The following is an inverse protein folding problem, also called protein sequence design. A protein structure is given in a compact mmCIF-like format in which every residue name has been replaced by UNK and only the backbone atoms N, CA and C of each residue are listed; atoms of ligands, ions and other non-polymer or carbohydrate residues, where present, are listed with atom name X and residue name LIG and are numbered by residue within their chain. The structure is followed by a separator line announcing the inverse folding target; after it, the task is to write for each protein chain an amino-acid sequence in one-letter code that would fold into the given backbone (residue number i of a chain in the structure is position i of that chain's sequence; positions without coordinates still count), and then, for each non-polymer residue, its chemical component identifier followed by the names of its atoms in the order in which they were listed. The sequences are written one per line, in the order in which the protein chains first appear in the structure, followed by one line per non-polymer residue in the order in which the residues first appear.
data_IF_534975945473
#
_entry.id   IF_534975945473
#
_cell.length_a   1.000
_cell.length_b   1.000
_cell.length_c   1.000
_cell.angle_alpha   90.00
_cell.angle_beta   90.00
_cell.angle_gamma   90.00
#
_symmetry.space_group_name_H-M   'P 1'
#
loop_
_entity.id
_entity.type
_entity.pdbx_description
1 polymer ?
#
# COMPACT_ATOMS: atom_id res chain seq x y z
N UNK A 1 -0.61 -17.46 6.26
CA UNK A 1 -0.33 -16.16 5.83
C UNK A 1 -0.75 -14.81 6.89
N UNK A 2 0.17 -14.52 7.57
CA UNK A 2 -0.56 -13.16 8.70
C UNK A 2 0.17 -11.57 8.12
N UNK A 3 -0.70 -10.70 8.89
CA UNK A 3 -0.80 -9.43 8.11
C UNK A 3 -0.46 -8.23 9.53
N UNK A 4 -0.36 -7.47 9.35
CA UNK A 4 0.24 -6.29 10.19
C UNK A 4 -0.18 -5.14 9.27
N UNK A 5 -1.83 -4.95 9.25
CA UNK A 5 -2.24 -3.92 8.69
C UNK A 5 -1.76 -2.34 9.20
N UNK A 6 -1.30 -2.05 10.51
CA UNK A 6 -0.95 -0.80 11.04
C UNK A 6 0.57 -0.86 11.83
N UNK A 7 1.31 -0.46 10.71
CA UNK A 7 2.95 0.11 11.03
C UNK A 7 2.86 1.15 10.69
N UNK A 8 3.01 2.35 11.95
CA UNK A 8 3.34 3.60 12.07
C UNK A 8 4.56 4.01 10.68
N UNK A 9 3.90 4.71 9.80
CA UNK A 9 5.32 5.25 9.17
C UNK A 9 6.44 6.54 9.51
N UNK A 10 7.63 6.68 9.20
CA UNK A 10 8.56 7.38 10.00
C UNK A 10 9.79 7.26 9.23
N UNK A 11 9.77 8.81 8.97
CA UNK A 11 11.16 9.27 8.18
C UNK A 11 12.32 8.53 8.33
N UNK A 12 12.25 8.24 10.12
CA UNK A 12 13.82 7.08 9.76
C UNK A 12 14.08 6.30 9.53
N UNK A 13 14.65 5.64 8.78
CA UNK A 13 14.71 4.97 7.71
C UNK A 13 15.40 3.42 8.43
N UNK A 14 16.00 3.78 9.10
CA UNK A 14 16.77 3.01 10.11
C UNK A 14 15.59 2.20 11.35
N UNK A 15 14.95 2.83 11.68
CA UNK A 15 13.84 2.44 12.83
C UNK A 15 12.94 1.81 12.14
N UNK A 16 12.69 2.08 10.76
CA UNK A 16 11.34 1.49 10.09
C UNK A 16 11.98 0.27 9.78
N UNK A 17 13.25 0.09 8.96
CA UNK A 17 13.64 -1.24 8.48
C UNK A 17 14.29 -2.24 9.63
N UNK A 18 14.27 -1.85 10.76
CA UNK A 18 14.45 -2.37 11.98
C UNK A 18 12.71 -3.14 12.32
N UNK A 19 12.08 -2.00 12.21
CA UNK A 19 10.72 -2.55 12.32
C UNK A 19 10.16 -3.41 11.09
N UNK A 20 10.52 -3.18 9.85
CA UNK A 20 9.91 -4.24 9.07
C UNK A 20 10.86 -5.53 8.98
N UNK A 21 11.90 -5.65 9.52
CA UNK A 21 12.76 -6.70 9.25
C UNK A 21 11.90 -7.70 10.42
N UNK A 22 11.82 -6.79 11.74
CA UNK A 22 11.33 -7.69 13.10
C UNK A 22 10.23 -8.06 12.99
N UNK A 23 9.18 -7.86 11.88
CA UNK A 23 8.16 -8.27 11.78
C UNK A 23 7.70 -9.65 10.58
N UNK A 24 9.05 -9.57 10.05
CA UNK A 24 8.89 -10.21 8.80
C UNK A 24 9.53 -11.55 9.49
N UNK A 25 10.64 -11.36 10.59
CA UNK A 25 10.99 -12.61 11.38
C UNK A 25 10.10 -12.99 12.00
N UNK A 26 9.13 -12.45 12.90
CA UNK A 26 7.91 -12.96 13.62
C UNK A 26 6.82 -13.86 13.07
N UNK A 27 7.09 -13.61 11.56
CA UNK A 27 6.26 -14.26 10.68
C UNK A 27 5.25 -13.48 10.06
N UNK A 28 4.94 -12.35 9.55
CA UNK A 28 4.30 -11.51 9.22
C UNK A 28 4.69 -11.76 7.29
N UNK A 29 3.58 -11.89 6.69
CA UNK A 29 4.05 -11.66 5.54
C UNK A 29 3.51 -10.32 4.09
N UNK A 30 2.70 -9.86 5.13
CA UNK A 30 1.79 -8.62 4.33
C UNK A 30 1.90 -7.57 5.45
N UNK A 31 2.51 -6.18 5.45
CA UNK A 31 2.97 -5.31 6.38
C UNK A 31 1.82 -4.08 5.73
N UNK A 32 1.38 -3.18 6.19
CA UNK A 32 0.96 -1.99 5.86
C UNK A 32 1.20 -0.94 6.29
N UNK A 33 2.11 0.36 5.66
CA UNK A 33 2.44 1.10 6.32
C UNK A 33 1.80 2.28 6.71
N UNK A 34 1.38 2.44 7.50
CA UNK A 34 0.32 3.61 8.27
C UNK A 34 0.24 5.16 8.49
N UNK A 35 0.26 5.78 7.38
CA UNK A 35 0.07 7.28 7.56
C UNK A 35 -1.05 8.05 7.81
N UNK A 36 -0.75 8.78 9.40
CA UNK A 36 -1.51 9.33 9.61
C UNK A 36 -2.15 10.41 8.87
N UNK A 37 -3.23 11.08 8.47
CA UNK A 37 -3.54 12.24 7.58
C UNK A 37 -3.66 13.23 8.51
N UNK A 38 -3.47 14.72 8.12
CA UNK A 38 -3.70 15.92 8.21
C UNK A 38 -5.60 16.39 8.14
N UNK A 39 -5.81 16.97 9.17
CA UNK A 39 -7.43 16.94 9.00
C UNK A 39 -7.94 18.29 7.77
N UNK A 40 -6.85 18.18 7.26
CA UNK A 40 -7.32 19.10 5.77
C UNK A 40 -6.07 18.67 5.07
N UNK A 41 -7.09 18.51 3.74
CA UNK A 41 -5.99 17.92 2.79
C UNK A 41 -5.52 19.05 1.94
N UNK A 42 -4.73 19.51 1.32
CA UNK A 42 -4.28 20.41 0.21
C UNK A 42 -4.89 20.04 -1.10
N UNK A 43 -5.42 20.51 -1.72
CA UNK A 43 -5.78 19.79 -3.23
C UNK A 43 -4.61 18.80 -4.20
N UNK A 44 -3.17 18.98 -3.63
CA UNK A 44 -2.09 18.31 -4.20
C UNK A 44 -1.55 17.36 -3.47
N UNK A 45 -2.37 16.47 -2.71
CA UNK A 45 -1.99 15.53 -1.74
C UNK A 45 -1.22 14.64 -2.18
N UNK A 46 0.31 14.01 -1.68
CA UNK A 46 1.13 13.48 -1.94
C UNK A 46 1.44 12.48 -0.87
N UNK A 47 1.07 11.08 -0.72
CA UNK A 47 1.80 10.70 0.30
C UNK A 47 2.85 10.51 0.67
N UNK A 48 3.71 10.50 1.19
CA UNK A 48 4.78 10.58 2.47
C UNK A 48 5.24 9.19 1.86
N UNK A 49 4.87 8.58 1.94
CA UNK A 49 5.16 6.43 1.78
C UNK A 49 5.40 6.33 0.05
N UNK A 50 6.39 6.64 -0.47
CA UNK A 50 6.88 6.24 -1.54
C UNK A 50 7.53 4.57 -1.58
N UNK A 51 6.87 3.97 -2.31
CA UNK A 51 7.12 2.37 -3.13
C UNK A 51 8.37 2.65 -4.18
N UNK A 52 9.16 1.78 -4.19
CA UNK A 52 9.70 1.41 -3.54
C UNK A 52 10.77 1.81 -2.01
N UNK A 53 11.05 1.71 -1.14
CA UNK A 53 11.63 1.62 -0.07
C UNK A 53 12.98 2.12 -0.25
N UNK A 54 13.67 3.37 0.22
CA UNK A 54 15.38 3.18 -0.05
C UNK A 54 15.96 2.31 0.77
N UNK A 55 15.82 1.54 1.25
CA UNK A 55 16.47 0.31 2.04
C UNK A 55 15.95 -1.29 1.51
N UNK A 56 16.28 -2.26 1.19
CA UNK A 56 16.05 -3.94 1.34
C UNK A 56 15.20 -3.82 2.03
N UNK A 57 14.02 -4.92 1.83
CA UNK A 57 12.86 -5.36 2.34
C UNK A 57 13.03 -7.05 2.52
N UNK A 58 13.02 -7.75 3.37
CA UNK A 58 13.08 -9.12 3.83
C UNK A 58 12.48 -9.53 2.45
N UNK A 59 12.76 -11.11 2.01
CA UNK A 59 12.60 -11.42 1.50
C UNK A 59 11.03 -12.30 1.70
N UNK A 60 9.93 -12.28 0.79
CA UNK A 60 8.27 -12.52 1.10
C UNK A 60 7.70 -11.95 1.90
N UNK A 61 8.14 -10.82 2.33
CA UNK A 61 7.59 -9.23 2.71
C UNK A 61 6.94 -8.63 1.91
N UNK A 62 5.75 -8.41 1.65
CA UNK A 62 4.49 -7.63 0.84
C UNK A 62 4.19 -6.19 1.66
N UNK A 63 4.75 -4.83 1.01
CA UNK A 63 4.23 -4.43 1.70
C UNK A 63 3.16 -3.08 0.77
N UNK A 64 2.55 -2.65 1.63
CA UNK A 64 1.24 -2.12 1.77
C UNK A 64 1.02 -0.33 1.83
N UNK A 65 0.42 0.36 1.87
CA UNK A 65 0.21 1.93 1.95
C UNK A 65 -1.45 1.81 2.54
N UNK A 66 -0.98 2.52 3.81
CA UNK A 66 -2.53 2.43 4.59
C UNK A 66 -2.84 4.15 4.90
N UNK A 67 -3.86 4.88 4.91
CA UNK A 67 -4.21 5.76 5.40
C UNK A 67 -4.99 6.24 6.75
N UNK A 68 -4.57 6.56 7.31
CA UNK A 68 -5.21 6.62 8.83
C UNK A 68 -5.62 7.92 8.83
N UNK A 69 -6.60 8.63 8.99
CA UNK A 69 -7.42 9.48 8.95
C UNK A 69 -8.37 9.71 10.53
N UNK A 70 -7.99 10.46 11.27
CA UNK A 70 -8.50 11.20 12.36
C UNK A 70 -9.60 12.12 12.42
N UNK A 71 -10.78 11.46 12.87
CA UNK A 71 -11.87 12.71 12.28
C UNK A 71 -12.20 13.23 13.87
N UNK A 72 -12.46 14.42 14.21
CA UNK A 72 -13.17 15.20 15.10
C UNK A 72 -14.32 15.48 14.91
N UNK A 73 -14.97 16.22 13.23
CA UNK A 73 -15.41 16.50 13.02
C UNK A 73 -16.34 16.36 11.67
N UNK A 74 -17.51 15.41 10.64
CA UNK A 74 -17.90 15.14 9.82
C UNK A 74 -18.01 15.87 8.81
N UNK A 75 -18.29 16.82 9.08
CA UNK A 75 -18.76 18.44 8.26
C UNK A 75 -17.51 18.55 7.72
N UNK A 76 -15.96 18.59 8.68
CA UNK A 76 -14.67 18.88 8.20
C UNK A 76 -14.37 17.92 7.13
N UNK A 77 -14.72 16.55 7.34
CA UNK A 77 -13.83 15.68 6.73
C UNK A 77 -13.60 15.42 5.28
N UNK A 78 -12.38 15.63 4.75
CA UNK A 78 -11.53 15.35 3.61
C UNK A 78 -12.61 14.07 2.49
N UNK A 79 -13.02 14.38 1.26
CA UNK A 79 -13.77 13.45 0.58
C UNK A 79 -13.26 12.29 0.38
N UNK A 80 -13.51 10.91 0.61
CA UNK A 80 -12.59 9.89 1.09
C UNK A 80 -12.08 9.60 -0.36
N UNK A 81 -12.91 9.52 -1.58
CA UNK A 81 -12.56 9.45 -3.12
C UNK A 81 -11.07 10.53 -3.27
N UNK A 82 -10.98 11.59 -2.53
CA UNK A 82 -9.56 12.13 -3.24
C UNK A 82 -8.58 11.85 -2.87
N UNK A 83 -8.73 10.94 -1.62
CA UNK A 83 -7.72 10.37 -0.60
C UNK A 83 -7.26 8.77 -1.51
N UNK A 84 -8.61 8.45 -1.61
CA UNK A 84 -8.32 6.64 -2.12
C UNK A 84 -7.31 6.13 -3.08
N UNK A 85 -6.97 7.04 -4.39
CA UNK A 85 -5.43 6.95 -5.43
C UNK A 85 -4.29 6.74 -4.54
N UNK A 86 -4.49 7.57 -3.30
CA UNK A 86 -2.83 7.05 -2.17
C UNK A 86 -2.29 6.53 -1.84
N UNK A 87 -3.34 5.55 -1.30
CA UNK A 87 -3.47 4.51 -0.33
C UNK A 87 -3.88 3.27 -0.54
N UNK A 88 -3.10 2.13 -0.28
CA UNK A 88 -3.95 1.00 -0.57
C UNK A 88 -5.25 0.63 0.38
N UNK A 89 -4.86 0.96 1.46
CA UNK A 89 -6.24 0.75 2.57
C UNK A 89 -6.83 2.17 3.05
N UNK A 90 -7.52 2.30 3.41
CA UNK A 90 -8.41 3.89 4.39
C UNK A 90 -8.85 2.81 5.26
N UNK A 91 -8.36 3.71 6.59
CA UNK A 91 -8.82 3.48 7.94
C UNK A 91 -9.29 4.96 8.59
N UNK A 92 -10.94 5.02 8.91
CA UNK A 92 -11.16 6.09 9.78
C UNK A 92 -10.54 5.90 11.09
N UNK A 93 -10.50 6.96 12.06
CA UNK A 93 -10.45 7.20 13.29
C UNK A 93 -10.86 7.81 14.02
N UNK A 94 -12.08 8.05 14.46
CA UNK A 94 -12.98 8.66 15.52
C UNK A 94 -12.27 9.25 16.54
N UNK A 95 -12.08 10.38 16.79
CA UNK A 95 -11.43 11.14 17.95
C UNK A 95 -12.58 11.36 19.66
N UNK A 96 -14.09 11.24 19.01
CA UNK A 96 -15.49 11.42 19.87
C UNK A 96 -16.53 10.37 19.45
N UNK A 97 -17.05 10.20 20.37
CA UNK A 97 -18.78 9.51 20.35
C UNK A 97 -19.44 9.48 19.38
N UNK A 98 -19.43 11.06 19.36
CA UNK A 98 -20.53 11.50 17.80
C UNK A 98 -20.05 11.10 16.67
N UNK A 99 -19.07 11.25 16.71
CA UNK A 99 -18.05 10.92 15.33
C UNK A 99 -18.09 9.34 15.19
N UNK A 100 -17.65 8.44 16.04
CA UNK A 100 -18.05 7.04 15.67
C UNK A 100 -19.12 6.39 15.63
N UNK A 101 -20.24 7.22 15.96
CA UNK A 101 -21.65 6.86 15.94
C UNK A 101 -22.11 7.47 14.36
N UNK A 102 -21.73 8.20 13.93
CA UNK A 102 -22.08 9.43 12.70
C UNK A 102 -21.25 8.19 11.60
N UNK A 103 -19.97 7.72 11.70
CA UNK A 103 -19.56 7.08 10.81
C UNK A 103 -19.70 5.38 11.18
N UNK A 104 -20.22 4.89 11.53
CA UNK A 104 -20.96 3.96 11.99
C UNK A 104 -22.47 3.88 11.51
N UNK A 105 -22.94 5.00 11.58
CA UNK A 105 -24.65 5.15 10.98
C UNK A 105 -24.56 5.53 9.24
N UNK A 106 -23.24 6.14 9.06
CA UNK A 106 -23.40 6.67 7.33
C UNK A 106 -23.23 5.43 6.70
N UNK A 107 -24.18 5.07 5.46
CA UNK A 107 -23.88 3.92 4.35
C UNK A 107 -23.59 4.71 3.19
N UNK A 108 -23.21 6.33 3.41
CA UNK A 108 -22.25 6.93 2.21
C UNK A 108 -20.51 7.08 2.37
N UNK A 109 -20.21 6.54 3.16
CA UNK A 109 -18.87 6.35 3.69
C UNK A 109 -17.87 5.15 3.54
N UNK A 110 -16.99 5.31 2.33
CA UNK A 110 -16.53 3.94 2.07
C UNK A 110 -14.98 4.31 2.45
N UNK A 111 -15.04 2.97 3.62
CA UNK A 111 -13.42 3.13 4.18
C UNK A 111 -13.45 1.55 4.71
N UNK A 112 -12.26 1.12 4.57
CA UNK A 112 -12.07 -0.32 5.09
C UNK A 112 -11.58 -0.73 6.33
N UNK A 113 -11.23 -0.14 7.36
CA UNK A 113 -11.03 0.15 8.58
C UNK A 113 -11.50 1.17 9.59
N UNK A 114 -12.81 0.03 10.03
CA UNK A 114 -12.43 1.55 11.47
C UNK A 114 -12.00 1.55 13.01
N UNK A 115 -10.46 2.39 12.72
CA UNK A 115 -9.76 2.43 13.84
C UNK A 115 -9.84 2.73 15.11
N UNK A 116 -10.10 2.57 15.77
CA UNK A 116 -10.29 2.74 17.86
C UNK A 116 -9.30 2.99 18.14
N UNK A 117 -8.64 4.17 19.28
CA UNK A 117 -8.04 4.59 19.86
C UNK A 117 -8.71 4.46 21.64
N UNK A 118 -7.88 3.01 21.37
CA UNK A 118 -8.54 1.83 22.98
C UNK A 118 -7.96 2.19 24.11
N UNK A 119 -6.51 3.11 24.23
CA UNK A 119 -5.83 3.59 24.97
C UNK A 119 -7.01 4.67 26.06
N UNK A 120 -7.62 5.19 25.30
CA UNK A 120 -8.35 6.30 26.32
C UNK A 120 -9.48 5.97 26.91
N UNK A 121 -10.22 6.08 27.91
CA UNK A 121 -11.47 6.14 28.29
C UNK A 121 -12.31 6.64 27.63
N UNK A 122 -13.46 5.63 26.80
CA UNK A 122 -14.51 6.08 26.30
C UNK A 122 -16.00 6.59 26.87
N UNK A 123 -16.44 7.97 27.26
CA UNK A 123 -17.18 8.40 28.45
C UNK A 123 -18.68 7.56 28.48
N UNK A 124 -18.98 6.51 27.12
CA UNK A 124 -20.00 5.55 26.67
C UNK A 124 -19.86 4.21 26.24
N UNK A 125 -20.70 3.91 26.76
CA UNK A 125 -20.76 2.07 26.34
C UNK A 125 -20.91 1.39 24.89
N UNK A 126 -19.75 0.76 24.03
CA UNK A 126 -20.08 0.48 23.00
C UNK A 126 -21.42 -0.45 22.71
N UNK A 127 -22.35 0.44 21.59
CA UNK A 127 -23.37 -0.63 21.26
C UNK A 127 -23.65 -1.77 20.46
N UNK A 128 -23.90 -2.87 20.77
CA UNK A 128 -24.18 -3.69 19.47
C UNK A 128 -24.43 -3.52 18.46
N UNK A 129 -25.79 -2.72 18.18
CA UNK A 129 -26.10 -2.20 17.18
C UNK A 129 -25.14 -1.38 15.79
N UNK A 130 -24.32 -0.31 17.00
CA UNK A 130 -23.67 0.33 16.17
C UNK A 130 -22.59 -0.20 15.12
N UNK A 131 -21.75 -0.95 15.68
CA UNK A 131 -21.04 -2.02 15.12
C UNK A 131 -21.07 -2.97 14.32
N UNK A 132 -22.73 -3.44 14.28
CA UNK A 132 -23.14 -4.22 13.22
C UNK A 132 -23.05 -3.77 12.10
N UNK A 133 -23.71 -2.36 12.33
CA UNK A 133 -23.93 -1.53 10.87
C UNK A 133 -22.26 -1.61 9.83
N UNK A 134 -21.22 -1.25 10.49
CA UNK A 134 -19.72 -1.43 10.08
C UNK A 134 -19.67 -2.77 9.58
N UNK A 135 -19.75 -3.72 9.87
CA UNK A 135 -19.53 -4.95 9.68
C UNK A 135 -20.62 -5.57 8.30
N UNK A 136 -21.97 -4.96 8.80
CA UNK A 136 -22.83 -5.43 7.75
C UNK A 136 -22.23 -4.43 6.05
N UNK A 137 -22.07 -3.93 6.07
CA UNK A 137 -21.16 -2.78 5.18
C UNK A 137 -19.84 -3.62 4.93
N UNK A 138 -18.99 -4.40 5.31
CA UNK A 138 -17.88 -5.06 4.96
C UNK A 138 -16.69 -4.79 5.86
N UNK A 139 -16.79 -3.15 5.88
CA UNK A 139 -15.69 -2.82 6.88
C UNK A 139 -15.36 -3.42 8.29
N UNK A 140 -13.75 -3.65 8.48
CA UNK A 140 -13.88 -4.09 9.32
C UNK A 140 -13.42 -3.51 11.02
N UNK A 141 -13.57 -3.73 12.57
CA UNK A 141 -13.00 -2.80 13.18
C UNK A 141 -11.82 -3.40 13.97
N UNK A 142 -10.92 -2.50 13.75
CA UNK A 142 -9.54 -3.22 14.58
C UNK A 142 -9.32 -2.42 15.73
N UNK A 143 -8.76 -2.82 16.81
CA UNK A 143 -7.83 -3.55 17.76
C UNK A 143 -6.55 -2.97 17.63
N UNK A 144 -5.64 -1.89 18.11
CA UNK A 144 -4.25 -2.19 18.49
C UNK A 144 -3.74 -2.50 19.35
N UNK A 145 -2.85 -3.62 18.94
CA UNK A 145 -2.34 -4.08 20.91
C UNK A 145 -0.93 -3.22 21.14
N UNK A 146 -0.63 -2.31 20.49
CA UNK A 146 0.95 -1.48 20.88
C UNK A 146 0.94 -0.97 22.38
N UNK A 147 -0.53 -0.32 22.68
CA UNK A 147 -1.04 -0.01 24.05
C UNK A 147 -1.27 -0.93 25.10
N UNK A 148 -1.16 -2.03 24.63
CA UNK A 148 -1.13 -3.31 25.94
C UNK A 148 0.79 -3.60 25.97
N UNK A 149 1.29 -3.50 24.94
CA UNK A 149 2.82 -3.66 25.40
C UNK A 149 3.75 -2.44 25.53
N UNK A 150 4.90 -2.20 25.84
CA UNK A 150 5.60 -1.30 25.60
C UNK A 150 6.16 -0.45 24.98
N UNK A 151 5.14 -0.74 23.36
CA UNK A 151 5.60 -0.34 21.97
C UNK A 151 4.49 1.35 21.61
N UNK A 152 3.76 1.35 22.93
CA UNK A 152 2.61 2.40 22.89
C UNK A 152 3.59 4.05 22.63
N UNK A 153 4.43 3.71 23.37
CA UNK A 153 5.69 4.74 23.64
C UNK A 153 5.06 5.45 25.19
N UNK A 154 4.84 5.04 25.80
CA UNK A 154 5.19 4.86 27.32
C UNK A 154 4.47 3.91 28.02
N UNK A 155 4.79 3.20 29.82
CA UNK A 155 4.36 2.13 30.09
C UNK A 155 3.54 3.07 30.96
N UNK A 156 2.32 3.55 30.31
CA UNK A 156 1.09 3.77 31.08
C UNK A 156 0.32 2.44 31.52
N UNK A 157 0.00 2.24 32.90
CA UNK A 157 -0.88 1.39 33.19
C UNK A 157 -2.24 1.70 33.33
N UNK A 158 -2.49 3.04 33.23
CA UNK A 158 -3.78 3.78 32.73
C UNK A 158 -4.28 3.05 31.61
N UNK A 159 -3.36 3.68 29.92
CA UNK A 159 -3.93 3.38 29.04
C UNK A 159 -3.76 1.78 28.92
N UNK A 160 -3.32 0.79 29.15
CA UNK A 160 -3.78 -0.69 29.43
C UNK A 160 -4.81 -0.97 29.73
N UNK A 161 -4.62 -0.19 31.29
CA UNK A 161 -6.77 -0.90 31.70
C UNK A 161 -7.34 -0.73 30.60
N UNK A 162 -7.37 0.93 29.99
CA UNK A 162 -8.85 1.32 29.83
C UNK A 162 -8.48 0.15 27.86
N UNK A 163 -7.68 0.00 27.65
CA UNK A 163 -7.50 -0.94 26.24
C UNK A 163 -8.40 -2.55 26.49
N UNK A 164 -7.74 -3.59 27.56
CA UNK A 164 -8.23 -4.43 27.98
C UNK A 164 -10.01 -3.88 28.19
N UNK A 165 -10.31 -3.30 29.12
CA UNK A 165 -11.74 -3.04 29.44
C UNK A 165 -12.72 -2.20 28.05
N UNK A 166 -11.95 -1.96 27.15
CA UNK A 166 -12.65 -1.26 26.06
C UNK A 166 -12.92 -2.48 24.85
N UNK A 167 -11.66 -3.26 24.56
CA UNK A 167 -11.38 -4.43 23.48
C UNK A 167 -11.97 -5.19 24.36
N UNK A 168 -12.57 -5.39 25.06
CA UNK A 168 -13.46 -6.78 25.92
C UNK A 168 -14.74 -6.62 25.40
N UNK A 169 -15.14 -4.90 25.65
CA UNK A 169 -16.59 -4.69 25.38
C UNK A 169 -16.69 -4.70 23.95
N UNK A 170 -15.79 -4.14 22.80
CA UNK A 170 -15.58 -4.62 21.64
C UNK A 170 -16.17 -6.02 20.96
N UNK A 171 -15.53 -6.98 21.84
CA UNK A 171 -15.34 -8.25 21.52
C UNK A 171 -16.43 -8.64 22.01
N UNK A 172 -17.20 -8.41 23.31
CA UNK A 172 -19.01 -8.39 23.39
C UNK A 172 -19.73 -8.09 22.39
N UNK A 173 -20.01 -6.96 22.01
CA UNK A 173 -20.61 -6.26 21.16
C UNK A 173 -21.12 -6.75 19.90
N UNK A 174 -19.36 -7.16 19.29
CA UNK A 174 -19.20 -8.06 17.98
C UNK A 174 -19.54 -9.12 18.03
N UNK A 175 -19.60 -9.33 19.02
CA UNK A 175 -19.93 -11.26 19.37
C UNK A 175 -18.11 -11.97 18.81
N UNK A 176 -17.61 -11.24 18.52
CA UNK A 176 -15.73 -11.38 18.21
C UNK A 176 -16.36 -11.58 16.50
N UNK A 177 -16.60 -10.97 15.92
CA UNK A 177 -17.01 -11.43 14.47
C UNK A 177 -16.57 -9.66 13.83
N UNK A 178 -15.74 -10.14 12.49
CA UNK A 178 -15.06 -9.19 11.96
C UNK A 178 -14.09 -8.22 12.78
N UNK A 179 -13.38 -8.33 13.77
CA UNK A 179 -12.29 -7.44 14.11
C UNK A 179 -11.08 -7.84 13.50
N UNK A 180 -10.22 -6.73 13.82
CA UNK A 180 -9.06 -7.11 13.19
C UNK A 180 -8.07 -6.48 13.96
N UNK A 181 -6.47 -7.60 14.39
CA UNK A 181 -5.69 -6.53 15.51
C UNK A 181 -5.02 -6.74 14.69
N UNK A 182 -3.87 -5.24 15.02
CA UNK A 182 -2.84 -5.00 14.49
C UNK A 182 -2.23 -4.30 15.26
N UNK A 183 -0.50 -3.82 14.83
CA UNK A 183 0.44 -3.69 16.33
C UNK A 183 0.50 -2.36 16.47
N UNK A 184 0.15 -1.12 15.22
CA UNK A 184 0.65 0.44 15.75
C UNK A 184 2.09 0.68 16.87
N UNK A 185 2.99 -0.20 16.80
CA UNK A 185 4.13 -0.37 16.99
C UNK A 185 4.90 0.87 16.62
N UNK A 186 5.32 1.42 17.64
CA UNK A 186 6.39 2.78 17.23
C UNK A 186 7.33 2.79 17.39
N UNK A 187 7.69 1.07 17.98
CA UNK A 187 9.39 0.56 18.32
C UNK A 187 9.21 -0.93 18.04
N UNK A 188 10.56 -1.51 17.15
CA UNK A 188 10.55 -2.56 17.13
C UNK A 188 9.78 -3.78 18.72
N UNK A 189 10.54 -3.37 19.47
CA UNK A 189 10.24 -3.97 20.74
C UNK A 189 8.73 -4.37 21.12
N UNK A 190 7.92 -3.06 20.53
CA UNK A 190 6.39 -3.14 20.72
C UNK A 190 5.83 -4.01 19.83
N UNK A 191 5.99 -4.72 19.22
CA UNK A 191 5.90 -5.87 17.94
C UNK A 191 5.94 -7.25 18.51
N UNK A 192 4.91 -7.41 18.18
CA UNK A 192 4.74 -9.52 18.77
C UNK A 192 4.54 -10.21 17.35
N UNK A 193 4.77 -12.01 17.92
CA UNK A 193 4.40 -12.73 16.82
C UNK A 193 2.80 -13.03 16.83
N UNK A 194 2.27 -13.10 15.47
CA UNK A 194 0.85 -13.62 15.24
C UNK A 194 0.20 -14.53 16.38
N UNK A 195 1.02 -15.83 16.92
CA UNK A 195 0.49 -16.23 17.81
C UNK A 195 0.14 -15.61 19.18
N UNK A 196 1.46 -14.73 19.75
CA UNK A 196 0.99 -14.04 21.24
C UNK A 196 0.09 -13.25 20.49
N UNK A 197 -0.46 -12.38 19.73
CA UNK A 197 -1.45 -11.73 19.39
C UNK A 197 -2.84 -12.28 19.13
N UNK A 198 -2.79 -13.73 18.58
CA UNK A 198 -3.69 -14.71 19.70
C UNK A 198 -4.55 -14.76 20.69
N UNK A 199 -3.74 -14.73 21.26
CA UNK A 199 -3.08 -15.17 23.02
C UNK A 199 -3.55 -13.95 23.93
N UNK A 200 -3.13 -12.74 23.53
CA UNK A 200 -3.64 -11.73 23.91
C UNK A 200 -5.11 -11.40 23.19
N UNK A 201 -5.83 -11.86 22.21
CA UNK A 201 -7.30 -11.65 21.64
C UNK A 201 -8.20 -12.59 23.03
N UNK A 202 -7.43 -13.58 23.66
CA UNK A 202 -8.07 -14.52 23.95
C UNK A 202 -8.16 -13.91 25.50
N UNK A 203 -7.21 -13.24 25.83
CA UNK A 203 -7.37 -12.36 26.87
C UNK A 203 -8.75 -10.49 27.01
N UNK A 204 -8.86 -10.51 25.91
CA UNK A 204 -9.84 -10.33 25.36
C UNK A 204 -11.13 -10.55 25.62
N UNK A 205 -11.44 -11.89 25.60
CA UNK A 205 -12.55 -12.97 25.56
C UNK A 205 -12.66 -12.94 24.43
N UNK A 206 -11.78 -13.07 23.38
CA UNK A 206 -12.22 -13.57 21.96
C UNK A 206 -11.86 -14.92 21.79
N UNK A 207 -12.85 -15.71 21.09
CA UNK A 207 -12.09 -17.10 20.81
C UNK A 207 -11.07 -17.54 20.00
N UNK A 208 -10.29 -18.45 20.13
CA UNK A 208 -8.83 -18.76 19.71
C UNK A 208 -8.94 -18.26 18.08
N UNK A 209 -9.85 -19.23 17.71
CA UNK A 209 -10.10 -19.53 16.21
C UNK A 209 -10.32 -18.10 15.53
N UNK A 210 -11.44 -17.15 16.21
CA UNK A 210 -11.65 -15.73 16.11
C UNK A 210 -10.56 -14.98 16.03
N UNK A 211 -9.54 -15.02 17.18
CA UNK A 211 -8.25 -14.48 16.89
C UNK A 211 -6.99 -14.71 16.14
N UNK A 212 -7.06 -15.97 15.66
CA UNK A 212 -6.25 -16.39 14.71
C UNK A 212 -6.96 -15.59 13.17
N UNK A 213 -8.39 -16.00 13.11
CA UNK A 213 -8.97 -14.95 11.82
C UNK A 213 -8.48 -13.83 12.11
N UNK A 214 -8.83 -12.98 13.55
CA UNK A 214 -8.95 -11.76 12.99
C UNK A 214 -6.88 -11.05 12.32
N UNK A 215 -5.87 -11.86 12.52
CA UNK A 215 -4.22 -11.70 11.99
C UNK A 215 -3.94 -12.26 10.37
N UNK A 216 -4.93 -13.15 10.17
CA UNK A 216 -5.16 -13.73 9.09
C UNK A 216 -5.90 -13.42 8.10
N UNK A 217 -7.17 -14.09 8.20
CA UNK A 217 -8.55 -13.85 7.17
C UNK A 217 -8.85 -13.08 6.73
N UNK A 218 -9.40 -12.31 8.19
CA UNK A 218 -9.98 -11.11 8.21
C UNK A 218 -9.22 -10.30 7.70
N UNK A 219 -7.90 -9.89 7.64
CA UNK A 219 -7.16 -9.11 7.88
C UNK A 219 -6.82 -9.09 5.98
N UNK A 220 -6.91 -10.76 5.48
CA UNK A 220 -6.75 -10.70 3.65
C UNK A 220 -8.04 -10.31 3.30
N UNK A 221 -8.93 -10.41 3.67
CA UNK A 221 -10.35 -9.75 3.62
C UNK A 221 -10.19 -8.65 3.00
N UNK A 222 -9.93 -7.56 4.49
CA UNK A 222 -9.54 -6.20 3.89
C UNK A 222 -8.76 -6.05 3.00
N UNK A 223 -7.99 -6.60 3.01
CA UNK A 223 -6.26 -6.23 1.77
C UNK A 223 -7.27 -6.84 0.38
N UNK A 224 -7.76 -7.99 0.25
CA UNK A 224 -8.78 -8.25 -1.19
C UNK A 224 -9.98 -6.66 -1.06
N UNK A 225 -10.66 -6.71 -0.14
CA UNK A 225 -11.74 -5.67 -0.41
C UNK A 225 -10.76 -4.14 -0.68
N UNK A 226 -10.38 -3.82 -0.21
CA UNK A 226 -9.62 -2.39 -0.30
C UNK A 226 -8.66 -2.66 -2.24
N UNK A 227 -8.31 -3.42 -2.73
CA UNK A 227 -7.68 -3.82 -3.98
C UNK A 227 -8.99 -3.53 -4.83
N UNK A 228 -9.78 -4.37 -4.75
CA UNK A 228 -11.14 -4.45 -5.19
C UNK A 228 -11.69 -3.13 -5.89
N UNK A 229 -11.95 -2.13 -4.61
CA UNK A 229 -12.46 -1.05 -4.48
C UNK A 229 -11.64 -0.08 -5.53
N UNK A 230 -10.02 -0.06 -5.36
CA UNK A 230 -9.60 0.62 -5.90
C UNK A 230 -9.00 0.02 -7.62
N UNK A 231 -8.92 -1.01 -7.90
CA UNK A 231 -8.32 -1.51 -9.39
C UNK A 231 -9.84 -1.31 -9.84
N UNK A 232 -10.83 -2.06 -9.26
CA UNK A 232 -11.58 -2.68 -10.00
C UNK A 232 -13.30 -1.71 -10.40
N UNK A 233 -14.18 -1.95 -10.96
CA UNK A 233 -15.03 -0.72 -11.92
C UNK A 233 -16.17 -1.94 -11.31
N UNK A 234 -17.58 -1.22 -10.51
CA UNK A 234 -18.66 -2.47 -10.72
C UNK A 234 -18.54 -3.76 -9.90
N UNK A 235 -16.83 -4.25 -9.45
CA UNK A 235 -17.00 -5.78 -9.03
C UNK A 235 -16.19 -6.42 -10.37
N UNK A 236 -15.84 -5.93 -11.81
CA UNK A 236 -15.06 -6.28 -12.48
C UNK A 236 -13.49 -5.43 -12.41
N UNK A 237 -12.21 -6.52 -12.50
CA UNK A 237 -10.85 -6.15 -12.64
C UNK A 237 -10.24 -5.80 -13.47
N UNK A 238 -9.57 -5.16 -13.29
CA UNK A 238 -9.24 -4.82 -14.75
C UNK A 238 -7.22 -5.58 -14.29
N UNK A 239 -7.44 -7.00 -14.99
CA UNK A 239 -6.37 -7.78 -15.32
C UNK A 239 -5.57 -7.22 -16.30
N UNK A 240 -4.15 -6.62 -15.98
CA UNK A 240 -3.08 -6.28 -16.60
C UNK A 240 -2.43 -7.29 -16.70
N UNK A 241 -2.75 -8.40 -18.15
CA UNK A 241 -1.67 -9.63 -18.03
C UNK A 241 -0.51 -9.07 -18.68
N UNK A 242 0.76 -9.12 -18.13
CA UNK A 242 1.80 -9.02 -18.40
C UNK A 242 2.30 -9.28 -19.72
N UNK A 243 1.52 -9.60 -20.81
CA UNK A 243 1.75 -9.86 -22.35
C UNK A 243 2.98 -11.41 -22.07
N UNK A 244 2.30 -12.34 -21.75
CA UNK A 244 2.26 -13.64 -22.21
C UNK A 244 1.83 -13.56 -23.41
N UNK A 245 2.76 -13.96 -24.41
CA UNK A 245 2.51 -14.54 -25.71
C UNK A 245 1.44 -15.59 -25.86
N UNK A 246 0.22 -15.55 -25.84
CA UNK A 246 -0.82 -16.89 -26.10
C UNK A 246 -0.37 -17.71 -27.09
N UNK A 247 0.07 -18.88 -26.41
CA UNK A 247 0.45 -19.86 -26.69
C UNK A 247 -0.72 -20.57 -28.02
N UNK A 248 -0.45 -20.45 -29.15
CA UNK A 248 -1.31 -20.71 -30.04
C UNK A 248 -1.77 -22.05 -29.76
N UNK A 249 -3.06 -22.43 -29.26
CA UNK A 249 -3.59 -23.35 -29.37
C UNK A 249 -3.97 -24.26 -30.99
N UNK A 250 -3.42 -24.85 -31.33
CA UNK A 250 -3.68 -25.13 -32.86
C UNK A 250 -5.37 -25.79 -32.84
N UNK A 251 -6.23 -24.90 -32.91
CA UNK A 251 -7.13 -25.64 -33.55
C UNK A 251 -7.76 -26.38 -34.67
N UNK A 252 -8.53 -27.75 -34.88
CA UNK A 252 -8.17 -28.86 -35.66
C UNK A 252 -9.13 -28.11 -37.09
N UNK A 253 -9.42 -26.67 -36.77
CA UNK A 253 -9.55 -26.21 -38.31
C UNK A 253 -7.75 -25.37 -38.50
N UNK A 254 -7.08 -25.27 -37.60
CA UNK A 254 -5.82 -24.88 -38.49
C UNK A 254 -5.11 -26.35 -39.42
N UNK A 255 -5.53 -27.27 -38.61
CA UNK A 255 -4.98 -28.52 -39.07
C UNK A 255 -5.69 -29.18 -40.78
N UNK A 256 -6.53 -28.44 -40.40
CA UNK A 256 -7.56 -29.06 -41.52
C UNK A 256 -7.13 -28.27 -42.83
N UNK A 257 -6.97 -26.64 -42.56
CA UNK A 257 -6.33 -25.87 -43.62
C UNK A 257 -5.03 -26.43 -44.22
N UNK A 258 -3.80 -26.93 -42.97
CA UNK A 258 -2.55 -27.04 -43.62
C UNK A 258 -3.28 -28.44 -44.62
N UNK A 259 -3.99 -29.37 -43.98
CA UNK A 259 -3.88 -30.50 -45.33
C UNK A 259 -4.55 -30.08 -46.30
N UNK A 260 -5.86 -29.33 -45.97
CA UNK A 260 -5.93 -29.24 -47.94
C UNK A 260 -5.08 -28.10 -48.60
N UNK A 261 -4.36 -27.76 -47.96
CA UNK A 261 -3.30 -26.35 -48.71
C UNK A 261 -1.91 -27.95 -49.02
N UNK A 262 -1.43 -28.61 -47.96
CA UNK A 262 -0.57 -29.41 -48.48
C UNK A 262 -1.43 -30.76 -50.08
N UNK A 263 -2.87 -30.88 -49.91
CA UNK A 263 -3.18 -31.56 -51.20
C UNK A 263 -3.28 -30.58 -51.93
N UNK A 264 -3.29 -29.16 -51.94
CA UNK A 264 -3.69 -28.08 -53.75
C UNK A 264 -2.02 -28.13 -53.97
N UNK A 265 -1.02 -28.31 -53.00
CA UNK A 265 0.57 -28.10 -53.78
C UNK A 265 0.64 -29.47 -54.19
N UNK A 266 0.45 -30.43 -53.68
CA UNK A 266 0.27 -31.95 -54.55
C UNK A 266 -0.37 -31.69 -55.90
N UNK A 267 -1.36 -31.20 -56.11
CA UNK A 267 -2.28 -31.16 -57.33
C UNK A 267 -1.61 -30.07 -58.44
N UNK A 268 -0.49 -29.19 -57.81
CA UNK A 268 -0.01 -28.45 -58.84
C UNK A 268 0.89 -28.63 -59.18
N UNK A 269 1.67 -29.66 -58.86
CA UNK A 269 2.84 -30.59 -58.77
C UNK A 269 2.84 -31.68 -60.20
N UNK A 270 1.03 -32.10 -60.68
CA UNK A 270 1.32 -32.90 -61.92
C UNK A 270 0.98 -32.23 -63.11
N UNK A 271 0.90 -30.70 -63.19
CA UNK A 271 0.53 -29.90 -64.19
C UNK A 271 1.57 -29.16 -64.35
N UNK A 272 3.06 -30.03 -64.71
CA UNK A 272 3.96 -29.54 -65.76
C UNK A 272 4.55 -27.91 -65.65
N UNK A 273 4.66 -27.14 -64.81
CA UNK A 273 5.26 -26.06 -64.53
C UNK A 273 5.84 -25.37 -62.87
N UNK A 274 6.76 -25.55 -62.65
CA UNK A 274 7.18 -25.00 -61.16
C UNK A 274 6.37 -23.84 -60.96
N UNK A 275 5.79 -23.13 -60.05
CA UNK A 275 6.10 -21.59 -59.67
C UNK A 275 7.18 -21.03 -59.55
N UNK A 276 7.46 -20.14 -60.02
CA UNK A 276 9.10 -18.88 -59.73
C UNK A 276 8.95 -18.73 -57.90
N UNK A 277 9.92 -19.42 -57.79
CA UNK A 277 10.05 -19.02 -56.11
C UNK A 277 10.20 -17.67 -55.54
N UNK A 278 9.66 -17.03 -54.41
CA UNK A 278 9.64 -16.11 -53.69
C UNK A 278 10.96 -14.89 -53.92
N UNK A 279 11.92 -15.59 -54.31
CA UNK A 279 13.21 -15.00 -54.56
C UNK A 279 13.11 -14.67 -55.66
N UNK A 280 12.59 -14.96 -57.14
CA UNK A 280 12.72 -14.74 -58.22
C UNK A 280 11.94 -13.63 -58.48
N UNK A 281 10.21 -13.39 -57.75
CA UNK A 281 9.37 -12.59 -58.47
C UNK A 281 10.20 -11.33 -56.98
N UNK A 282 10.92 -11.23 -56.68
CA UNK A 282 11.19 -10.47 -55.79
C UNK A 282 12.05 -9.70 -56.43
N UNK A 283 13.54 -10.21 -57.43
CA UNK A 283 14.29 -9.91 -58.02
C UNK A 283 13.61 -9.00 -59.30
N UNK A 284 12.65 -10.22 -59.74
CA UNK A 284 11.68 -9.41 -61.40
C UNK A 284 10.93 -7.52 -60.68
N UNK A 285 10.55 -8.07 -59.51
CA UNK A 285 9.83 -6.60 -59.03
C UNK A 285 11.14 -5.40 -58.83
N UNK A 286 12.28 -5.80 -57.82
CA UNK A 286 13.26 -5.08 -58.28
C UNK A 286 13.88 -4.62 -59.26
N UNK A 287 13.55 -5.22 -60.55
CA UNK A 287 13.93 -5.14 -61.83
C UNK A 287 13.46 -4.31 -62.63
N UNK A 288 11.67 -4.40 -62.08
CA UNK A 288 10.96 -3.96 -62.89
C UNK A 288 10.76 -2.15 -61.80
N UNK A 289 11.31 -2.41 -60.89
CA UNK A 289 11.08 -0.79 -60.61
C UNK A 289 12.44 0.44 -60.39
N UNK A 290 13.49 -0.13 -60.80
CA UNK A 290 14.80 0.22 -61.50
C UNK A 290 14.47 0.55 -62.71
N UNK A 291 13.71 -0.04 -63.94
CA UNK A 291 13.53 0.34 -65.31
C UNK A 291 12.42 1.54 -65.01
N UNK A 292 11.25 1.61 -63.66
CA UNK A 292 10.72 2.99 -63.35
C UNK A 292 11.09 4.45 -63.44
N UNK A 293 12.59 4.15 -62.11
CA UNK A 293 13.35 4.45 -61.70
C UNK A 293 14.17 5.23 -62.50
N UNK A 294 14.61 4.50 -64.02
CA UNK A 294 15.12 5.63 -64.98
C UNK A 294 14.48 6.20 -66.15
N UNK A 295 13.21 6.00 -66.12
CA UNK A 295 12.15 6.50 -66.85
C UNK A 295 11.32 8.02 -66.39
N UNK A 296 11.48 8.27 -64.87
CA UNK A 296 11.51 9.47 -63.94
C UNK A 296 12.68 10.30 -64.21
N UNK A 297 13.24 10.74 -64.57
CA UNK A 297 14.41 11.52 -64.67
C UNK A 297 14.51 12.26 -65.95
N UNK A 298 13.82 12.40 -66.92
CA UNK A 298 13.43 13.48 -68.06
C UNK A 298 12.42 13.93 -68.02
N UNK A 299 12.51 14.74 -67.11
CA UNK A 299 11.84 16.57 -67.39
C UNK A 299 12.18 17.30 -66.00
N UNK A 300 12.73 18.44 -66.40
CA UNK A 300 13.32 19.46 -65.41
C UNK A 300 12.48 20.29 -64.81
N UNK A 301 12.10 21.11 -63.87
CA UNK A 301 13.23 22.41 -64.05
C UNK A 301 12.67 22.66 -62.78
N UNK A 302 13.77 23.57 -61.51
CA UNK A 302 13.87 24.30 -60.70
C UNK A 302 12.87 24.94 -59.90
N UNK A 303 13.33 25.04 -58.86
CA UNK A 303 13.69 26.40 -57.62
C UNK A 303 13.89 25.74 -56.58
N UNK A 304 15.00 25.90 -55.94
CA UNK A 304 15.41 27.10 -54.76
C UNK A 304 14.81 27.18 -53.33
N UNK A 305 14.84 26.75 -52.58
CA UNK A 305 16.35 27.03 -51.86
C UNK A 305 16.01 26.45 -50.16
N UNK A 306 17.06 25.77 -49.29
CA UNK A 306 17.96 26.16 -48.34
C UNK A 306 17.64 26.81 -47.45
N UNK A 307 17.53 26.10 -45.94
CA UNK A 307 18.42 26.78 -45.35
C UNK A 307 18.97 25.68 -44.31
N UNK A 308 20.01 24.96 -44.04
CA UNK A 308 20.27 24.02 -43.03
C UNK A 308 21.53 25.02 -42.36
N UNK A 309 21.69 24.53 -40.65
CA UNK A 309 22.68 25.10 -39.66
C UNK A 309 22.70 24.28 -38.13
N UNK A 310 23.69 23.81 -38.46
CA UNK A 310 24.16 23.07 -37.15
C UNK A 310 25.30 23.69 -36.01
N UNK A 311 25.89 23.23 -35.20
CA UNK A 311 27.12 23.68 -34.57
C UNK A 311 26.70 24.02 -33.07
N UNK A 312 26.79 23.56 -31.35
CA UNK A 312 28.23 22.56 -31.60
C UNK A 312 28.29 22.06 -30.09
N UNK A 313 28.38 21.25 -29.52
CA UNK A 313 28.89 20.74 -28.03
C UNK A 313 30.23 22.17 -27.18
N UNK A 314 29.70 21.92 -25.87
CA UNK A 314 31.02 22.25 -25.32
C UNK A 314 31.15 21.71 -23.71
N UNK A 315 31.89 20.55 -22.98
CA UNK A 315 32.25 20.29 -21.95
C UNK A 315 33.07 21.17 -21.01
N UNK A 316 32.98 21.16 -19.72
CA UNK A 316 34.09 21.65 -18.79
C UNK A 316 33.58 21.28 -17.48
N UNK A 317 34.86 20.11 -16.86
CA UNK A 317 35.04 19.96 -15.90
C UNK A 317 35.83 20.65 -14.80
N UNK A 318 35.27 21.22 -13.19
CA UNK A 318 36.31 21.62 -12.29
C UNK A 318 36.38 20.74 -11.30
N UNK A 319 37.51 20.34 -10.80
CA UNK A 319 37.31 19.78 -9.37
C UNK A 319 38.20 20.92 -8.38
N UNK A 320 37.77 20.59 -7.05
CA UNK A 320 38.63 20.98 -5.85
C UNK A 320 38.52 20.88 -4.78
N UNK A 321 38.97 19.82 -4.00
CA UNK A 321 38.83 19.98 -2.28
C UNK A 321 39.90 20.22 -2.13
N UNK A 322 40.70 19.91 -0.48
CA UNK A 322 39.91 19.27 0.96
C UNK A 322 40.51 20.61 2.29
N UNK A 323 40.47 20.46 3.40
CA UNK A 323 40.67 20.82 4.47
C UNK A 323 40.35 21.02 5.87
N UNK A 324 40.19 21.70 7.21
CA UNK A 324 40.83 20.15 8.02
C UNK A 324 40.39 20.96 9.37
N UNK A 325 39.87 19.81 10.47
CA UNK A 325 40.68 19.84 12.10
C UNK A 325 40.15 20.89 13.09
N UNK A 326 39.77 20.61 13.80
CA UNK A 326 39.94 21.16 15.65
C UNK A 326 38.66 21.03 16.19
N UNK A 327 38.31 20.06 17.02
CA UNK A 327 38.83 20.19 18.24
C UNK A 327 38.98 21.08 19.44
N UNK A 328 38.04 21.09 20.39
CA UNK A 328 38.48 20.87 21.91
C UNK A 328 37.30 21.52 22.79
N UNK A 329 36.90 20.32 23.83
CA UNK A 329 35.96 20.46 25.15
C UNK A 329 36.46 21.22 26.14
N UNK A 330 35.26 21.35 26.32
CA UNK A 330 35.46 22.16 28.27
C UNK A 330 34.24 21.59 28.97
N UNK A 331 34.34 20.92 29.86
CA UNK A 331 33.52 20.59 31.15
C UNK A 331 33.35 21.79 31.87
N UNK A 332 32.50 22.13 32.06
CA UNK A 332 32.52 22.91 33.79
C UNK A 332 31.27 21.91 34.15
N UNK A 333 31.59 21.61 35.64
CA UNK A 333 30.41 20.79 36.56
C UNK A 333 29.80 21.78 37.59
N UNK A 334 28.36 21.59 37.40
CA UNK A 334 28.09 21.86 39.03
C UNK A 334 28.01 23.14 39.97
N UNK A 335 26.28 23.54 40.44
CA UNK A 335 25.91 22.67 41.43
C UNK A 335 24.43 23.40 41.07
N UNK A 336 23.41 21.76 41.45
CA UNK A 336 22.53 21.66 42.74
C UNK A 336 22.54 22.34 43.91
N UNK A 337 21.60 23.43 43.98
CA UNK A 337 20.83 24.05 45.05
C UNK A 337 19.70 23.41 45.79
N UNK A 338 20.10 22.19 46.63
CA UNK A 338 18.94 21.48 47.50
C UNK A 338 18.41 23.00 48.39
N UNK A 339 17.38 23.10 48.61
CA UNK A 339 16.85 23.83 49.82
C UNK A 339 14.79 23.24 49.78
N UNK A 340 14.79 22.15 50.71
CA UNK A 340 14.44 22.79 51.93
C UNK A 340 12.90 22.70 52.12
N UNK A 341 12.67 21.74 52.98
CA UNK A 341 11.62 21.29 53.34
C UNK A 341 10.44 22.55 54.08
N UNK A 342 9.65 22.30 53.87
CA UNK A 342 8.37 23.12 55.16
C UNK A 342 7.33 22.30 54.49
N UNK A 343 6.61 21.70 55.84
CA UNK A 343 5.26 20.94 55.61
C UNK A 343 4.90 22.19 56.87
N UNK A 344 3.17 22.84 56.25
CA UNK A 344 2.32 23.32 57.27
C UNK A 344 0.75 22.60 57.08
N UNK A 345 0.74 21.84 57.64
CA UNK A 345 -0.31 21.37 58.28
C UNK A 345 -1.29 22.20 58.99
N UNK A 346 -1.87 23.16 58.22
CA UNK A 346 -3.08 24.13 59.74
C UNK A 346 -4.74 23.58 59.12
N UNK A 347 -5.35 23.09 60.30
CA UNK A 347 -6.69 22.71 60.62
C UNK A 347 -7.37 24.27 60.72
N UNK A 348 -8.63 24.32 60.78
CA UNK A 348 -9.95 25.38 60.90
C UNK A 348 -10.26 25.84 59.11
N UNK A 349 -11.35 25.88 59.27
CA UNK A 349 -12.77 25.82 60.11
C UNK A 349 -14.11 25.38 59.39
#
# INVERSE_FOLDING_TARGET
MFYDLNVPWTTNNAELRQRIAFLAELGYNVIALSHILPAKLTPNYKSPITLPLPFPIPPNTRLLTRGTLPVSNVAEMPRLDTIRPHFDILALRPLDEKTLSHICASSTLEYDILSLDLSMRFPSHFRPKTFSLVLERGSKIEICYAHATSGGGGNDSGAKRALFQNASEIVRSTRGKGLLISSEAKSALGCRGPRDVVNMAIMWGLKQELGHEAVGEVARGVVAAATLRRRGYRGAVDVIDGGNKPVEVETEASKKKEVARKRQAESMLEDGEAPLTKKQMKNLAWQARKKEGRAAGADGKKSKGVEEVAITEALGDEDTAPGSNGDTGHDTDIPIVETGSEEVDMTGT
#
